data_IF_178225801674
#
_entry.id   IF_178225801674
#
_cell.length_a   1.000
_cell.length_b   1.000
_cell.length_c   1.000
_cell.angle_alpha   90.00
_cell.angle_beta   90.00
_cell.angle_gamma   90.00
#
_symmetry.space_group_name_H-M   'P 1'
#
loop_
_entity.id
_entity.type
_entity.pdbx_description
1 polymer ?
#
# COMPACT_ATOMS: atom_id res chain seq x y z
N UNK A 1 40.26 -16.36 -2.85
CA UNK A 1 40.77 -15.99 -3.58
C UNK A 1 40.49 -16.04 -4.81
N UNK A 2 40.73 -14.95 -5.65
CA UNK A 2 39.50 -14.39 -7.01
C UNK A 2 39.91 -13.35 -7.66
N UNK A 3 40.93 -12.68 -7.47
CA UNK A 3 41.23 -11.50 -8.35
C UNK A 3 40.78 -11.41 -9.44
N UNK A 4 39.42 -10.32 -9.87
CA UNK A 4 39.90 -9.55 -11.30
C UNK A 4 39.48 -8.77 -11.55
N UNK A 5 40.62 -7.88 -12.47
CA UNK A 5 40.58 -6.27 -12.29
C UNK A 5 39.73 -6.00 -13.93
N UNK A 6 39.99 -4.31 -14.63
CA UNK A 6 40.20 -4.33 -15.55
C UNK A 6 38.61 -4.18 -16.09
N UNK A 7 38.54 -2.90 -16.76
CA UNK A 7 39.19 -2.17 -17.77
C UNK A 7 38.76 -0.71 -17.92
N UNK A 8 39.79 0.44 -18.29
CA UNK A 8 39.80 1.49 -18.59
C UNK A 8 39.26 1.75 -20.09
N UNK A 9 38.50 2.67 -20.37
CA UNK A 9 38.73 3.13 -22.13
C UNK A 9 37.90 4.25 -21.77
N UNK A 10 38.26 5.82 -22.00
CA UNK A 10 39.79 5.48 -22.99
C UNK A 10 38.95 6.40 -24.12
N UNK A 11 38.77 7.58 -24.43
CA UNK A 11 38.06 8.63 -25.60
C UNK A 11 39.07 9.90 -25.54
N UNK A 12 39.67 9.46 -26.82
CA UNK A 12 40.64 10.63 -27.37
C UNK A 12 39.59 11.51 -28.09
N UNK A 13 40.22 13.12 -28.26
CA UNK A 13 39.86 13.61 -28.75
C UNK A 13 40.96 14.64 -29.84
N UNK A 14 41.02 14.27 -31.23
CA UNK A 14 41.81 14.63 -32.34
C UNK A 14 42.34 16.39 -31.50
N UNK A 15 43.63 16.37 -31.95
CA UNK A 15 44.27 17.77 -32.26
C UNK A 15 43.58 17.98 -33.76
N UNK A 16 42.95 19.45 -33.74
CA UNK A 16 42.54 20.29 -35.04
C UNK A 16 44.13 21.28 -35.23
N UNK A 17 44.78 20.63 -36.33
CA UNK A 17 45.78 21.65 -37.37
C UNK A 17 45.08 22.71 -37.70
N UNK A 18 44.79 23.75 -37.38
CA UNK A 18 44.57 24.80 -39.08
C UNK A 18 46.21 25.75 -38.67
N UNK A 19 46.23 25.58 -40.05
CA UNK A 19 47.78 26.56 -40.35
C UNK A 19 46.91 28.19 -41.33
N UNK A 20 47.97 28.74 -41.21
CA UNK A 20 47.94 29.60 -42.31
C UNK A 20 46.88 31.17 -42.45
N UNK A 21 47.17 32.46 -42.20
CA UNK A 21 47.62 32.73 -43.35
C UNK A 21 48.09 34.36 -42.57
N UNK A 22 49.74 34.51 -42.97
CA UNK A 22 50.15 35.56 -43.22
C UNK A 22 49.72 36.86 -43.62
N UNK A 23 49.11 38.29 -42.90
CA UNK A 23 49.22 39.10 -44.15
C UNK A 23 50.07 40.17 -43.20
N UNK A 24 51.64 40.40 -44.14
CA UNK A 24 52.52 41.28 -44.04
C UNK A 24 51.77 42.70 -44.81
N UNK A 25 51.14 43.79 -43.42
CA UNK A 25 51.05 45.34 -43.57
C UNK A 25 51.57 46.08 -42.83
N UNK A 26 52.70 46.81 -43.34
CA UNK A 26 52.99 47.95 -43.30
C UNK A 26 53.22 49.13 -41.75
N UNK A 27 54.03 49.20 -41.15
CA UNK A 27 54.56 50.02 -40.40
C UNK A 27 54.51 51.44 -40.86
N UNK A 28 53.40 52.23 -40.57
CA UNK A 28 53.37 53.60 -40.37
C UNK A 28 54.21 53.82 -38.95
N UNK A 29 54.90 55.08 -38.92
CA UNK A 29 55.58 55.46 -37.83
C UNK A 29 54.54 56.71 -36.98
N UNK A 30 53.63 55.96 -35.98
CA UNK A 30 53.02 56.66 -35.08
C UNK A 30 54.15 57.27 -34.35
N UNK A 31 53.94 59.09 -34.25
CA UNK A 31 54.33 59.86 -32.85
C UNK A 31 54.35 59.36 -31.82
N UNK A 32 55.24 59.67 -30.68
CA UNK A 32 54.82 59.07 -28.80
C UNK A 32 53.75 60.06 -28.83
N UNK A 33 52.55 59.75 -28.61
CA UNK A 33 51.80 60.70 -27.84
C UNK A 33 52.33 60.47 -26.21
N UNK A 34 52.54 61.40 -25.56
CA UNK A 34 52.94 61.13 -24.02
C UNK A 34 51.81 60.03 -23.03
N UNK A 35 52.16 59.17 -22.45
CA UNK A 35 51.27 58.06 -21.79
C UNK A 35 50.63 59.04 -20.90
N UNK A 36 49.35 58.82 -20.47
CA UNK A 36 48.65 59.47 -19.48
C UNK A 36 49.42 58.68 -18.48
N UNK A 37 49.20 59.59 -17.30
CA UNK A 37 49.82 59.20 -16.26
C UNK A 37 49.09 57.52 -15.86
N UNK A 38 49.64 56.36 -15.68
CA UNK A 38 48.64 54.98 -15.50
C UNK A 38 48.74 55.28 -14.12
N UNK A 39 47.79 54.96 -13.23
CA UNK A 39 47.37 54.66 -11.77
C UNK A 39 48.73 53.84 -11.26
N UNK A 40 49.70 55.00 -10.71
CA UNK A 40 50.83 53.73 -9.88
C UNK A 40 50.33 52.41 -9.43
N UNK A 41 50.66 51.36 -9.87
CA UNK A 41 50.15 50.25 -9.50
C UNK A 41 50.11 49.32 -7.92
N UNK A 42 50.78 50.33 -7.30
CA UNK A 42 50.96 49.92 -6.07
C UNK A 42 49.63 50.70 -5.43
N UNK A 43 49.19 51.92 -5.43
CA UNK A 43 47.88 52.59 -4.99
C UNK A 43 46.77 50.84 -5.09
N UNK A 44 46.62 50.21 -6.25
CA UNK A 44 46.07 49.20 -7.04
C UNK A 44 45.73 47.96 -6.14
N UNK A 45 47.53 47.70 -5.98
CA UNK A 45 47.49 46.57 -4.36
C UNK A 45 47.03 46.36 -3.51
N UNK A 46 46.80 47.99 -2.65
CA UNK A 46 46.58 48.30 -1.63
C UNK A 46 45.24 48.48 -1.51
N UNK A 47 44.45 48.83 -2.58
CA UNK A 47 42.88 48.69 -2.21
C UNK A 47 42.64 47.25 -2.52
N UNK A 48 43.23 46.64 -3.19
CA UNK A 48 43.00 45.12 -2.97
C UNK A 48 43.14 44.10 -1.85
N UNK A 49 44.11 44.81 -0.86
CA UNK A 49 44.11 44.33 0.08
C UNK A 49 43.53 44.65 1.34
N UNK A 50 42.77 46.22 1.00
CA UNK A 50 42.05 46.63 1.79
C UNK A 50 40.17 45.81 1.91
N UNK A 51 40.17 45.82 0.28
CA UNK A 51 39.12 44.47 0.21
C UNK A 51 39.16 43.32 0.71
N UNK A 52 40.39 42.94 0.33
CA UNK A 52 40.63 41.36 1.14
C UNK A 52 40.31 41.04 2.44
N UNK A 53 40.55 41.97 3.44
CA UNK A 53 40.65 42.56 5.32
C UNK A 53 39.10 42.18 5.41
N UNK A 54 38.24 43.46 4.55
CA UNK A 54 36.98 43.53 4.74
C UNK A 54 36.34 42.39 4.33
N UNK A 55 36.61 41.79 3.38
CA UNK A 55 35.62 40.09 3.01
C UNK A 55 35.89 39.48 4.10
N UNK A 56 37.06 39.58 4.57
CA UNK A 56 37.17 38.71 5.85
C UNK A 56 36.71 38.70 6.68
N UNK A 57 36.44 40.05 7.41
CA UNK A 57 36.06 40.57 8.04
C UNK A 57 34.45 40.22 8.59
N UNK A 58 33.80 40.52 6.84
CA UNK A 58 32.35 40.31 6.98
C UNK A 58 31.73 38.79 7.36
N UNK A 59 33.40 37.82 6.74
CA UNK A 59 33.17 36.53 6.82
C UNK A 59 32.77 35.94 8.12
N UNK A 60 33.73 36.34 9.40
CA UNK A 60 33.72 36.31 10.67
C UNK A 60 32.81 36.62 11.19
N UNK A 61 32.22 38.32 10.71
CA UNK A 61 30.76 38.78 11.64
C UNK A 61 30.07 37.94 11.41
N UNK A 62 29.84 37.41 9.97
CA UNK A 62 28.53 36.36 9.73
C UNK A 62 28.30 34.97 10.50
N UNK A 63 29.61 34.51 11.01
CA UNK A 63 30.06 33.25 11.37
C UNK A 63 29.40 33.02 12.81
N UNK A 64 29.79 34.59 13.55
CA UNK A 64 29.82 34.82 14.95
C UNK A 64 28.11 34.98 14.92
N UNK A 65 27.90 35.82 14.21
CA UNK A 65 26.05 35.97 14.26
C UNK A 65 25.13 34.46 13.81
N UNK A 66 25.44 34.06 13.10
CA UNK A 66 24.67 32.78 12.69
C UNK A 66 25.16 31.41 13.46
N UNK A 67 26.29 30.96 13.81
CA UNK A 67 27.29 30.22 14.14
C UNK A 67 27.33 29.18 13.25
N UNK A 68 26.91 30.03 12.03
CA UNK A 68 27.80 28.90 10.58
C UNK A 68 28.59 29.44 9.52
N UNK A 69 28.86 28.76 8.87
CA UNK A 69 29.59 29.33 7.69
C UNK A 69 28.43 29.84 6.25
N UNK A 70 28.67 31.00 5.93
CA UNK A 70 27.76 31.02 4.56
C UNK A 70 28.23 30.40 3.22
N UNK A 71 26.64 30.44 2.78
CA UNK A 71 26.95 29.65 1.25
C UNK A 71 27.09 31.21 0.52
N UNK A 72 27.69 31.21 -0.53
CA UNK A 72 27.78 32.79 -1.42
C UNK A 72 25.89 32.89 -1.57
N UNK A 73 25.10 32.17 -2.14
CA UNK A 73 23.44 32.59 -2.41
C UNK A 73 23.08 32.90 -0.63
N UNK A 74 23.66 32.95 -0.04
CA UNK A 74 23.12 33.45 1.52
C UNK A 74 23.58 35.11 1.77
N UNK A 75 24.62 35.63 0.96
CA UNK A 75 24.91 37.16 0.66
C UNK A 75 24.14 37.54 -0.13
N UNK A 76 24.14 36.90 -0.73
CA UNK A 76 23.05 37.85 -2.34
C UNK A 76 21.34 38.39 -1.69
N UNK A 77 21.38 37.18 -0.37
CA UNK A 77 19.82 37.75 0.00
C UNK A 77 19.50 38.63 1.17
N UNK A 78 20.45 39.21 1.48
CA UNK A 78 20.85 39.75 2.69
C UNK A 78 21.71 40.84 2.53
N UNK A 79 21.26 42.36 2.23
CA UNK A 79 21.94 43.54 2.59
C UNK A 79 21.89 43.55 3.83
N UNK A 80 23.21 43.55 4.81
CA UNK A 80 24.29 44.89 3.92
C UNK A 80 25.68 43.79 4.03
N UNK A 81 25.29 42.16 3.61
CA UNK A 81 26.58 41.75 2.95
C UNK A 81 27.36 42.02 1.26
N UNK A 82 28.75 41.87 1.48
CA UNK A 82 29.33 42.47 -0.13
C UNK A 82 28.26 41.01 -0.43
N UNK A 83 28.58 41.58 -2.08
CA UNK A 83 28.02 40.80 -3.29
C UNK A 83 29.42 39.44 -3.64
N UNK A 84 28.60 38.09 -3.37
CA UNK A 84 29.45 37.47 -3.56
C UNK A 84 30.82 37.41 -5.25
N UNK A 85 29.89 38.09 -5.98
CA UNK A 85 30.85 37.64 -7.22
C UNK A 85 31.85 39.16 -7.17
N UNK A 86 31.63 40.18 -6.26
CA UNK A 86 33.16 41.23 -5.68
C UNK A 86 34.15 39.86 -4.84
N UNK A 87 33.55 39.12 -4.06
CA UNK A 87 34.15 38.44 -3.63
C UNK A 87 35.17 37.13 -4.21
N UNK A 88 34.05 36.97 -5.28
CA UNK A 88 34.58 36.15 -6.67
C UNK A 88 36.09 36.83 -7.54
N UNK A 89 35.54 37.68 -7.54
CA UNK A 89 36.50 38.78 -8.37
C UNK A 89 38.30 38.74 -7.67
N UNK A 90 37.79 39.15 -6.16
CA UNK A 90 38.92 39.13 -5.15
C UNK A 90 40.17 38.03 -5.29
N UNK A 91 38.82 36.48 -4.72
CA UNK A 91 39.63 35.73 -4.36
C UNK A 91 39.71 34.12 -5.37
N UNK A 92 39.17 34.74 -6.35
CA UNK A 92 38.89 33.52 -7.83
C UNK A 92 38.01 32.77 -7.82
N UNK A 93 37.19 32.80 -6.27
CA UNK A 93 36.57 31.64 -6.23
C UNK A 93 35.49 31.64 -4.59
N UNK A 94 34.79 31.81 -4.71
CA UNK A 94 34.25 30.93 -2.84
C UNK A 94 34.61 30.31 -1.91
N UNK A 95 35.01 29.63 -2.46
CA UNK A 95 36.30 27.73 -2.11
C UNK A 95 37.40 28.64 -1.62
N UNK A 96 38.16 29.15 -2.69
CA UNK A 96 39.14 29.49 -2.56
C UNK A 96 39.54 31.29 -1.22
N UNK A 97 38.57 31.62 -0.81
CA UNK A 97 38.11 33.02 0.07
C UNK A 97 37.91 31.75 1.07
N UNK A 98 36.90 30.98 1.15
CA UNK A 98 37.04 30.25 2.60
C UNK A 98 38.11 29.66 2.98
N UNK A 99 39.08 29.22 2.35
CA UNK A 99 40.53 28.53 2.52
C UNK A 99 41.56 29.53 2.85
N UNK A 100 41.29 30.61 2.52
CA UNK A 100 42.52 31.95 2.67
C UNK A 100 41.78 32.59 3.98
N UNK A 101 40.67 32.42 3.97
CA UNK A 101 40.17 32.50 5.72
C UNK A 101 40.53 31.44 7.11
N UNK A 102 41.11 30.65 6.27
CA UNK A 102 41.33 28.93 7.02
C UNK A 102 40.29 29.11 8.20
N UNK A 103 38.69 29.04 7.61
CA UNK A 103 37.21 28.39 7.73
C UNK A 103 37.45 26.89 7.62
N UNK A 104 38.05 26.31 7.03
CA UNK A 104 37.41 24.76 6.84
C UNK A 104 38.14 24.16 8.13
N UNK A 105 40.04 25.02 8.24
CA UNK A 105 40.61 24.27 9.01
C UNK A 105 40.25 24.68 10.69
N UNK A 106 39.17 25.66 11.06
CA UNK A 106 39.16 26.15 12.19
C UNK A 106 38.43 25.49 13.54
N UNK A 107 39.19 24.98 14.46
CA UNK A 107 39.15 23.68 15.76
C UNK A 107 37.52 24.20 16.03
N UNK A 108 36.83 24.84 15.77
CA UNK A 108 36.01 26.01 16.72
C UNK A 108 34.57 24.94 15.79
N UNK A 109 34.74 25.67 14.18
CA UNK A 109 33.39 25.74 13.69
C UNK A 109 33.47 23.71 13.47
N UNK A 110 34.43 23.02 13.91
CA UNK A 110 34.63 21.08 13.94
C UNK A 110 33.80 20.70 15.22
N UNK A 111 34.13 21.47 16.02
CA UNK A 111 33.03 21.45 17.71
C UNK A 111 31.64 21.73 17.30
N UNK A 112 31.45 22.62 16.48
CA UNK A 112 30.38 23.32 16.31
C UNK A 112 29.34 22.22 15.54
N UNK A 113 29.90 22.05 14.33
CA UNK A 113 29.69 20.67 13.47
C UNK A 113 29.25 19.09 13.90
N UNK A 114 29.95 19.23 15.07
CA UNK A 114 30.63 17.38 15.82
C UNK A 114 29.25 18.04 17.09
N UNK A 115 28.65 18.81 17.98
CA UNK A 115 27.63 19.00 18.07
C UNK A 115 26.09 19.15 17.57
N UNK A 116 25.97 20.00 16.38
CA UNK A 116 24.51 19.99 15.50
C UNK A 116 24.81 18.03 14.71
N UNK A 117 25.50 17.23 14.63
CA UNK A 117 25.37 16.04 14.56
C UNK A 117 25.29 15.02 15.67
N UNK A 118 25.69 15.37 16.87
CA UNK A 118 25.02 14.81 18.16
C UNK A 118 23.63 15.12 18.33
N UNK A 119 23.41 16.44 18.00
CA UNK A 119 22.53 16.98 18.58
C UNK A 119 21.17 16.70 17.44
N UNK A 120 21.18 16.05 16.16
CA UNK A 120 20.59 15.30 14.79
C UNK A 120 20.43 14.06 15.54
N UNK A 121 21.54 13.26 15.76
CA UNK A 121 21.39 12.01 16.25
C UNK A 121 20.54 12.03 17.15
N UNK A 122 20.51 12.43 18.41
CA UNK A 122 19.79 12.82 19.83
C UNK A 122 17.99 12.88 18.76
N UNK A 123 17.51 13.96 18.23
CA UNK A 123 16.08 14.00 17.94
C UNK A 123 15.86 12.73 16.94
N UNK A 124 16.90 12.00 15.82
CA UNK A 124 16.85 11.18 15.45
C UNK A 124 16.17 9.80 16.06
N UNK A 125 17.08 9.90 17.82
CA UNK A 125 16.59 8.65 18.35
C UNK A 125 15.20 9.15 19.01
N UNK A 126 15.18 10.44 19.54
CA UNK A 126 13.65 11.01 20.00
C UNK A 126 12.08 10.62 19.02
N UNK A 127 12.80 10.76 17.62
CA UNK A 127 11.78 10.38 16.76
C UNK A 127 11.29 9.10 16.65
N UNK A 128 12.64 8.19 16.83
CA UNK A 128 12.20 6.54 17.27
C UNK A 128 11.91 5.82 18.49
N UNK A 129 11.85 6.99 19.28
CA UNK A 129 11.10 6.37 20.67
C UNK A 129 9.65 6.61 20.02
N UNK A 130 9.41 7.84 19.99
CA UNK A 130 7.99 8.12 19.94
C UNK A 130 7.48 7.05 18.59
N UNK A 131 7.67 6.95 17.91
CA UNK A 131 7.40 6.00 17.05
C UNK A 131 7.13 4.27 17.66
N UNK A 132 8.11 4.05 18.51
CA UNK A 132 7.80 2.98 19.26
C UNK A 132 7.00 2.98 20.27
N UNK A 133 7.01 3.72 20.56
CA UNK A 133 5.61 4.54 21.50
C UNK A 133 4.07 4.11 21.36
N UNK A 134 4.11 4.99 19.78
CA UNK A 134 3.15 4.62 18.92
C UNK A 134 2.56 3.33 18.50
N UNK A 135 3.86 2.18 18.18
CA UNK A 135 3.56 0.85 17.92
C UNK A 135 3.25 0.23 19.29
N UNK A 136 3.85 0.21 20.05
CA UNK A 136 3.15 -0.56 22.01
C UNK A 136 1.77 0.12 21.62
N UNK A 137 1.32 1.27 21.69
CA UNK A 137 -0.45 1.74 22.08
C UNK A 137 -1.07 1.26 21.21
N UNK A 138 -0.71 0.92 19.91
CA UNK A 138 -1.75 0.18 18.86
C UNK A 138 -1.92 -1.51 19.03
N UNK A 139 -1.04 -1.87 19.55
CA UNK A 139 -0.37 -3.46 19.92
C UNK A 139 -1.36 -3.47 21.15
N UNK A 140 -1.75 -2.19 22.00
CA UNK A 140 -2.55 -2.60 23.57
C UNK A 140 -3.93 -2.66 22.57
N UNK A 141 -4.23 -1.62 21.61
CA UNK A 141 -5.70 -1.56 20.99
C UNK A 141 -5.62 -3.09 20.56
N UNK A 142 -5.08 -3.88 19.83
CA UNK A 142 -4.97 -4.91 19.31
C UNK A 142 -5.24 -5.66 20.14
N UNK A 143 -4.73 -6.13 21.44
CA UNK A 143 -4.98 -6.90 22.42
C UNK A 143 -6.13 -6.85 23.05
N UNK A 144 -6.77 -5.82 23.49
CA UNK A 144 -8.02 -5.03 23.74
C UNK A 144 -9.38 -5.77 22.77
N UNK A 145 -9.00 -5.58 21.72
CA UNK A 145 -10.16 -5.52 20.77
C UNK A 145 -10.27 -7.60 20.37
N UNK A 146 -8.84 -8.12 20.77
CA UNK A 146 -8.71 -9.35 20.68
C UNK A 146 -9.39 -10.13 22.16
N UNK A 147 -9.30 -9.44 23.15
CA UNK A 147 -9.75 -9.84 24.29
C UNK A 147 -11.42 -9.22 24.42
N UNK A 148 -11.61 -8.54 23.70
CA UNK A 148 -13.34 -7.99 23.52
C UNK A 148 -13.98 -9.20 23.09
N UNK A 149 -13.45 -9.46 21.74
CA UNK A 149 -13.99 -10.37 20.82
C UNK A 149 -14.25 -11.41 21.48
N UNK A 150 -13.46 -12.17 21.94
CA UNK A 150 -12.92 -13.28 22.97
C UNK A 150 -14.22 -13.40 23.71
N UNK A 151 -14.46 -12.62 24.89
CA UNK A 151 -15.37 -12.33 25.72
C UNK A 151 -16.85 -12.12 25.26
N UNK A 152 -16.87 -11.40 23.97
CA UNK A 152 -18.54 -11.98 23.12
C UNK A 152 -18.44 -13.14 22.60
N UNK A 153 -17.67 -13.97 22.22
CA UNK A 153 -17.61 -15.13 21.57
C UNK A 153 -18.38 -16.29 22.66
N UNK A 154 -17.84 -16.10 24.05
CA UNK A 154 -17.66 -17.17 24.96
C UNK A 154 -18.86 -16.21 25.68
N UNK A 155 -19.84 -15.34 25.77
CA UNK A 155 -20.81 -15.01 26.38
C UNK A 155 -22.15 -16.04 24.90
N UNK A 156 -21.91 -15.30 24.11
CA UNK A 156 -22.58 -16.11 22.83
C UNK A 156 -22.78 -18.02 23.34
N UNK A 157 -21.75 -18.39 23.38
CA UNK A 157 -21.70 -19.44 23.34
C UNK A 157 -22.37 -19.90 24.94
N UNK A 158 -22.42 -18.93 26.11
CA UNK A 158 -23.08 -19.39 27.56
C UNK A 158 -24.87 -18.89 27.05
N UNK A 159 -24.81 -17.99 26.27
CA UNK A 159 -26.86 -18.32 25.90
C UNK A 159 -27.00 -19.36 24.93
N UNK A 160 -26.08 -19.90 24.00
CA UNK A 160 -26.36 -20.72 22.97
C UNK A 160 -26.61 -22.20 23.97
N UNK A 161 -25.86 -22.60 25.20
CA UNK A 161 -25.94 -23.37 26.17
C UNK A 161 -27.00 -23.64 27.01
N UNK A 162 -27.42 -21.99 27.56
CA UNK A 162 -28.52 -21.70 28.48
C UNK A 162 -29.87 -22.09 27.74
N UNK A 163 -29.86 -21.87 26.15
CA UNK A 163 -30.97 -21.98 25.10
C UNK A 163 -30.98 -23.70 25.49
N UNK A 164 -30.02 -24.52 24.69
CA UNK A 164 -30.11 -25.70 24.59
C UNK A 164 -30.27 -26.38 26.04
N UNK A 165 -30.41 -25.92 27.34
CA UNK A 165 -30.74 -26.57 28.49
C UNK A 165 -32.22 -26.24 28.56
N UNK A 166 -32.41 -24.98 28.50
CA UNK A 166 -34.16 -25.00 28.49
C UNK A 166 -34.96 -25.83 27.81
N UNK A 167 -34.16 -25.93 26.04
CA UNK A 167 -34.97 -26.72 25.54
C UNK A 167 -35.22 -28.31 26.13
N UNK A 168 -34.02 -28.53 26.30
CA UNK A 168 -34.30 -29.89 26.93
C UNK A 168 -34.93 -30.39 27.90
N UNK A 169 -34.92 -29.03 28.87
CA UNK A 169 -35.69 -29.08 30.61
C UNK A 169 -37.30 -29.22 30.03
N UNK A 170 -37.86 -28.48 28.50
CA UNK A 170 -38.76 -28.07 28.18
C UNK A 170 -39.26 -29.90 27.79
N UNK A 171 -38.67 -30.48 27.07
CA UNK A 171 -38.58 -31.73 26.24
C UNK A 171 -39.10 -33.06 27.03
N UNK A 172 -37.99 -32.82 28.26
CA UNK A 172 -37.99 -33.80 29.84
C UNK A 172 -39.67 -33.61 30.62
N UNK A 173 -40.15 -31.96 30.55
CA UNK A 173 -41.55 -32.07 31.13
C UNK A 173 -42.16 -32.81 30.42
N UNK A 174 -42.05 -32.43 28.76
CA UNK A 174 -43.42 -33.06 27.81
C UNK A 174 -43.56 -34.38 27.91
N UNK A 175 -42.17 -34.74 27.73
CA UNK A 175 -42.85 -36.38 28.02
C UNK A 175 -43.05 -37.40 29.54
N UNK A 176 -42.65 -36.52 30.91
CA UNK A 176 -43.40 -36.70 31.44
C UNK A 176 -44.43 -36.38 31.88
N UNK A 177 -45.19 -35.52 31.32
CA UNK A 177 -46.64 -34.96 31.21
C UNK A 177 -47.51 -36.39 30.47
N UNK A 178 -46.64 -36.34 29.16
CA UNK A 178 -47.23 -38.31 28.02
C UNK A 178 -47.18 -39.16 28.50
N UNK A 179 -46.41 -39.73 29.80
CA UNK A 179 -45.94 -40.93 30.17
C UNK A 179 -47.07 -41.09 31.02
N UNK A 180 -47.61 -39.97 32.06
CA UNK A 180 -48.67 -39.61 33.44
C UNK A 180 -49.73 -39.98 32.42
N UNK A 181 -50.47 -39.66 31.40
CA UNK A 181 -51.27 -38.94 30.72
C UNK A 181 -51.60 -40.69 30.36
N UNK A 182 -50.62 -41.55 29.71
CA UNK A 182 -50.68 -42.98 29.45
C UNK A 182 -51.03 -43.56 30.44
N UNK A 183 -50.26 -43.35 31.57
CA UNK A 183 -50.43 -44.37 32.92
C UNK A 183 -52.57 -44.39 33.17
N UNK A 184 -52.60 -42.50 33.34
CA UNK A 184 -53.95 -42.23 33.47
C UNK A 184 -55.49 -43.18 32.35
N UNK A 185 -54.41 -42.90 31.88
CA UNK A 185 -55.70 -44.14 30.01
C UNK A 185 -55.07 -45.08 30.22
N UNK A 186 -54.38 -46.16 30.81
CA UNK A 186 -54.41 -47.68 31.31
C UNK A 186 -55.65 -47.38 32.25
N UNK A 187 -55.01 -47.02 33.34
CA UNK A 187 -55.59 -46.70 34.98
C UNK A 187 -57.57 -46.64 34.66
N UNK A 188 -58.09 -46.15 33.57
CA UNK A 188 -59.17 -45.93 33.12
C UNK A 188 -59.45 -46.72 32.57
N UNK A 189 -59.12 -47.52 31.43
CA UNK A 189 -58.97 -49.09 30.59
C UNK A 189 -59.27 -49.69 31.59
N UNK A 190 -58.73 -49.86 32.57
CA UNK A 190 -58.68 -51.18 33.47
C UNK A 190 -59.89 -51.33 34.39
N UNK A 191 -60.22 -49.95 34.46
CA UNK A 191 -61.65 -49.37 35.80
C UNK A 191 -62.70 -50.35 34.63
N UNK A 192 -62.83 -48.96 33.60
CA UNK A 192 -63.49 -49.70 32.54
C UNK A 192 -64.07 -51.41 32.07
N UNK A 193 -63.03 -52.06 32.21
CA UNK A 193 -63.26 -52.93 31.69
C UNK A 193 -63.87 -54.24 33.31
N UNK A 194 -63.29 -53.45 34.16
CA UNK A 194 -64.13 -54.22 35.42
C UNK A 194 -65.29 -53.49 36.05
N UNK A 195 -66.32 -52.67 35.63
CA UNK A 195 -67.15 -52.61 35.65
C UNK A 195 -68.12 -52.59 34.57
N UNK A 196 -68.55 -53.67 34.67
CA UNK A 196 -69.14 -54.80 33.92
C UNK A 196 -70.72 -53.45 33.72
N UNK A 197 -71.01 -53.05 32.19
CA UNK A 197 -72.03 -52.37 32.06
C UNK A 197 -73.70 -53.18 32.56
N UNK A 198 -74.39 -52.13 33.29
CA UNK A 198 -75.91 -52.97 33.64
C UNK A 198 -76.98 -52.78 32.70
N UNK A 199 -76.40 -51.88 31.18
CA UNK A 199 -76.79 -51.72 30.55
C UNK A 199 -75.31 -51.74 29.13
N UNK A 200 -75.29 -52.71 28.32
CA UNK A 200 -74.64 -52.76 27.43
C UNK A 200 -74.59 -52.04 26.21
N UNK A 201 -75.74 -51.42 25.79
CA UNK A 201 -75.94 -50.84 24.80
C UNK A 201 -75.84 -49.32 24.79
N UNK A 202 -75.93 -48.85 26.17
CA UNK A 202 -75.25 -47.65 26.39
C UNK A 202 -73.87 -47.13 26.57
N UNK A 203 -73.02 -47.88 26.92
CA UNK A 203 -72.08 -48.19 26.85
C UNK A 203 -70.83 -48.11 25.98
N UNK A 204 -71.71 -49.36 24.81
CA UNK A 204 -71.24 -49.27 23.77
C UNK A 204 -71.29 -48.19 22.89
N UNK A 205 -72.31 -46.97 23.16
CA UNK A 205 -72.64 -45.79 22.71
C UNK A 205 -71.69 -44.49 23.33
N UNK A 206 -71.42 -44.89 24.18
CA UNK A 206 -70.38 -44.13 25.05
C UNK A 206 -69.45 -44.07 24.08
N UNK A 207 -68.54 -44.88 24.09
CA UNK A 207 -67.26 -45.33 23.76
C UNK A 207 -67.34 -45.66 22.31
N UNK A 208 -68.06 -45.24 21.53
CA UNK A 208 -68.03 -44.88 20.10
C UNK A 208 -68.00 -43.13 19.86
N UNK A 209 -68.71 -42.30 20.66
CA UNK A 209 -68.72 -40.97 20.76
C UNK A 209 -67.39 -40.52 21.25
N UNK A 210 -66.24 -41.61 22.40
CA UNK A 210 -64.85 -40.89 22.76
C UNK A 210 -64.23 -41.75 21.54
N UNK A 211 -64.19 -42.70 20.76
CA UNK A 211 -63.23 -43.06 19.84
C UNK A 211 -63.48 -42.27 18.88
N UNK A 212 -64.72 -41.51 18.65
CA UNK A 212 -64.65 -40.91 17.16
C UNK A 212 -64.25 -39.34 17.40
N UNK A 213 -64.25 -38.85 19.14
CA UNK A 213 -63.60 -37.61 19.80
C UNK A 213 -61.71 -37.70 19.68
N UNK A 214 -61.77 -38.74 20.19
CA UNK A 214 -59.62 -39.21 19.96
C UNK A 214 -59.74 -39.22 18.11
N UNK A 215 -60.60 -39.76 17.55
CA UNK A 215 -60.00 -39.69 16.05
C UNK A 215 -60.27 -38.18 15.64
N UNK A 216 -60.91 -37.46 15.50
CA UNK A 216 -61.26 -35.83 15.13
C UNK A 216 -59.33 -35.13 15.96
N UNK A 217 -59.52 -35.62 17.24
CA UNK A 217 -57.99 -34.86 17.71
C UNK A 217 -56.64 -35.41 16.99
N UNK A 218 -57.06 -36.99 16.64
CA UNK A 218 -55.83 -37.29 15.62
C UNK A 218 -55.82 -36.69 14.71
N UNK A 219 -56.95 -36.73 14.04
CA UNK A 219 -56.96 -36.34 12.53
C UNK A 219 -56.46 -34.16 13.06
N UNK A 220 -56.70 -33.64 13.86
CA UNK A 220 -56.11 -32.40 14.49
C UNK A 220 -55.24 -32.33 14.43
N UNK A 221 -54.41 -33.03 14.97
CA UNK A 221 -52.77 -33.37 15.07
C UNK A 221 -52.02 -33.62 14.14
N UNK A 222 -52.44 -34.53 13.14
CA UNK A 222 -52.04 -34.90 12.30
C UNK A 222 -51.83 -33.73 11.04
N UNK A 223 -53.22 -33.00 10.91
CA UNK A 223 -53.19 -31.56 10.29
C UNK A 223 -52.22 -30.49 10.82
N UNK A 224 -52.10 -30.51 11.98
CA UNK A 224 -50.96 -29.49 12.44
C UNK A 224 -49.36 -29.91 12.12
N UNK A 225 -49.11 -31.38 12.18
CA UNK A 225 -47.93 -31.68 11.89
C UNK A 225 -47.89 -31.64 10.79
N UNK A 226 -48.46 -31.72 9.48
CA UNK A 226 -48.13 -31.90 8.32
C UNK A 226 -48.01 -30.38 7.81
N UNK A 227 -48.93 -29.42 8.79
CA UNK A 227 -48.64 -27.73 8.08
C UNK A 227 -47.14 -27.53 9.03
N UNK A 228 -46.77 -28.27 10.15
CA UNK A 228 -45.14 -27.68 10.61
C UNK A 228 -44.18 -28.05 9.66
N UNK A 229 -44.20 -29.49 8.88
CA UNK A 229 -43.77 -29.54 7.85
C UNK A 229 -43.52 -28.73 6.68
N UNK A 230 -44.70 -28.61 6.15
CA UNK A 230 -45.01 -27.90 4.67
C UNK A 230 -44.03 -26.50 5.42
N UNK A 231 -44.24 -25.94 6.76
CA UNK A 231 -43.54 -24.55 7.23
C UNK A 231 -42.22 -24.95 6.52
N UNK A 232 -41.60 -25.46 7.68
CA UNK A 232 -40.19 -26.09 7.68
C UNK A 232 -39.52 -26.37 6.09
N UNK A 233 -40.53 -26.94 5.15
CA UNK A 233 -40.31 -27.09 3.60
C UNK A 233 -40.03 -25.87 2.81
N UNK A 234 -40.83 -24.84 3.23
CA UNK A 234 -41.09 -23.53 2.85
C UNK A 234 -39.59 -22.66 3.01
N UNK A 235 -39.76 -23.08 4.83
CA UNK A 235 -38.04 -22.36 5.48
C UNK A 235 -37.02 -22.39 4.61
N UNK A 236 -36.92 -24.24 4.47
CA UNK A 236 -35.78 -24.59 3.87
C UNK A 236 -35.31 -24.39 2.43
N UNK A 237 -37.06 -24.09 1.28
CA UNK A 237 -36.82 -23.57 0.46
C UNK A 237 -36.03 -21.85 0.14
N UNK A 238 -36.47 -21.25 1.10
CA UNK A 238 -36.49 -20.16 1.21
C UNK A 238 -34.60 -19.47 1.64
N UNK A 239 -34.71 -20.39 2.56
CA UNK A 239 -33.01 -20.32 3.08
C UNK A 239 -32.45 -21.00 1.64
N UNK A 240 -32.39 -22.04 0.96
CA UNK A 240 -32.20 -22.41 -0.50
C UNK A 240 -32.05 -20.92 -1.17
N UNK A 241 -33.09 -20.83 -1.18
CA UNK A 241 -33.22 -19.47 -2.04
C UNK A 241 -32.19 -18.12 -1.59
N UNK A 242 -32.24 -17.62 -0.23
CA UNK A 242 -31.30 -16.64 0.03
C UNK A 242 -30.08 -17.14 0.06
N UNK A 243 -29.29 -18.50 0.36
CA UNK A 243 -28.20 -19.09 -0.23
C UNK A 243 -28.18 -18.79 -1.45
N UNK A 244 -29.01 -19.36 -2.18
CA UNK A 244 -28.92 -19.21 -4.30
C UNK A 244 -28.43 -17.66 -4.48
N UNK A 245 -29.28 -16.69 -3.68
CA UNK A 245 -29.28 -15.00 -4.12
C UNK A 245 -28.22 -14.18 -3.30
N UNK A 246 -27.16 -15.14 -2.25
CA UNK A 246 -26.31 -15.03 -1.90
C UNK A 246 -25.07 -14.92 -2.23
N UNK A 247 -25.22 -16.62 -2.82
CA UNK A 247 -24.62 -17.18 -3.95
C UNK A 247 -24.47 -16.57 -5.18
N UNK A 248 -25.39 -15.61 -5.79
CA UNK A 248 -25.49 -14.83 -6.86
C UNK A 248 -25.36 -13.73 -6.74
N UNK A 249 -25.52 -13.00 -5.57
CA UNK A 249 -24.84 -11.53 -5.27
C UNK A 249 -23.27 -11.35 -4.75
N UNK A 250 -22.72 -12.73 -4.55
CA UNK A 250 -21.26 -12.98 -4.03
C UNK A 250 -20.87 -13.60 -6.01
N UNK A 251 -22.05 -14.44 -6.34
CA UNK A 251 -21.58 -14.40 -8.01
C UNK A 251 -22.16 -13.46 -8.93
N UNK A 252 -22.61 -12.51 -8.59
CA UNK A 252 -22.69 -11.06 -9.59
C UNK A 252 -21.15 -10.36 -9.53
N UNK A 253 -21.12 -10.65 -7.93
CA UNK A 253 -19.47 -10.23 -7.65
C UNK A 253 -18.84 -10.65 -8.43
N UNK A 254 -19.15 -12.36 -8.94
CA UNK A 254 -18.16 -13.34 -9.48
C UNK A 254 -18.28 -13.73 -10.80
N UNK A 255 -19.26 -13.29 -11.68
CA UNK A 255 -20.23 -14.03 -13.00
C UNK A 255 -20.27 -12.62 -13.91
N UNK A 256 -19.69 -11.20 -13.07
CA UNK A 256 -18.92 -10.69 -14.36
C UNK A 256 -17.78 -11.15 -14.81
N UNK A 257 -17.29 -12.93 -14.81
CA UNK A 257 -15.94 -13.73 -14.76
C UNK A 257 -16.83 -15.05 -15.41
N UNK A 258 -17.63 -14.71 -16.83
CA UNK A 258 -16.91 -15.70 -17.52
C UNK A 258 -17.27 -17.26 -17.48
N UNK A 259 -17.87 -18.37 -18.26
CA UNK A 259 -18.04 -19.75 -18.09
C UNK A 259 -16.56 -20.28 -18.60
N UNK A 260 -16.81 -21.45 -18.43
CA UNK A 260 -15.73 -22.78 -19.25
C UNK A 260 -14.48 -22.34 -19.84
N UNK A 261 -13.23 -22.34 -19.18
CA UNK A 261 -12.39 -23.33 -19.46
C UNK A 261 -11.59 -23.35 -18.10
N UNK A 262 -11.42 -24.20 -17.72
CA UNK A 262 -10.18 -25.16 -16.39
C UNK A 262 -8.86 -24.65 -17.04
N UNK A 263 -8.67 -23.02 -17.29
CA UNK A 263 -7.57 -22.41 -17.66
C UNK A 263 -6.47 -22.76 -16.63
N UNK A 264 -5.69 -23.72 -17.38
CA UNK A 264 -4.45 -24.75 -16.55
C UNK A 264 -3.20 -23.56 -15.90
N UNK A 265 -2.93 -23.20 -14.32
CA UNK A 265 -2.39 -22.02 -13.67
C UNK A 265 -1.36 -22.10 -14.80
N UNK A 266 -0.55 -20.47 -14.62
CA UNK A 266 0.22 -19.91 -15.62
C UNK A 266 1.29 -20.22 -14.33
N UNK A 267 2.59 -21.37 -15.33
CA UNK A 267 3.31 -22.13 -15.26
C UNK A 267 4.65 -21.04 -14.00
N UNK A 268 4.66 -19.57 -14.90
CA UNK A 268 5.33 -18.63 -14.52
C UNK A 268 5.01 -17.33 -14.46
N UNK A 269 5.44 -16.38 -13.68
CA UNK A 269 5.01 -15.24 -13.58
C UNK A 269 5.11 -14.22 -14.75
N UNK A 270 5.71 -14.77 -15.89
CA UNK A 270 5.82 -13.89 -17.42
C UNK A 270 4.65 -14.49 -17.84
N UNK A 271 4.03 -15.85 -17.77
CA UNK A 271 2.64 -16.18 -18.21
C UNK A 271 1.63 -15.73 -17.71
N UNK A 272 1.61 -15.72 -16.72
CA UNK A 272 0.88 -14.76 -15.69
C UNK A 272 0.66 -13.41 -16.45
N UNK A 273 1.39 -13.05 -16.52
CA UNK A 273 1.43 -11.25 -17.14
C UNK A 273 1.02 -11.44 -18.52
N UNK A 274 1.53 -12.47 -19.49
CA UNK A 274 1.00 -12.46 -21.00
C UNK A 274 -0.72 -12.80 -21.05
N UNK A 275 -1.05 -13.80 -19.83
CA UNK A 275 -2.54 -13.78 -20.06
C UNK A 275 -3.21 -12.65 -19.59
N UNK A 276 -3.13 -12.17 -18.44
CA UNK A 276 -3.52 -11.00 -18.49
C UNK A 276 -3.41 -9.84 -19.38
N UNK A 277 -2.07 -9.80 -20.00
CA UNK A 277 -2.56 -8.83 -20.79
C UNK A 277 -3.30 -9.07 -22.29
N UNK A 278 -3.72 -10.39 -22.37
CA UNK A 278 -4.51 -10.45 -23.57
C UNK A 278 -5.92 -10.56 -23.10
N UNK A 279 -6.01 -10.21 -21.65
CA UNK A 279 -7.79 -10.50 -21.33
C UNK A 279 -8.21 -9.20 -20.58
N UNK A 280 -7.06 -8.55 -20.38
CA UNK A 280 -7.55 -7.38 -18.92
C UNK A 280 -7.39 -6.16 -19.97
N UNK A 281 -8.71 -5.14 -20.06
CA UNK A 281 -8.91 -4.56 -20.94
C UNK A 281 -8.71 -3.01 -20.63
N UNK A 282 -8.50 -2.84 -19.18
CA UNK A 282 -8.21 -1.81 -18.56
C UNK A 282 -7.01 -1.55 -17.76
N UNK A 283 -6.03 -2.81 -18.21
CA UNK A 283 -4.49 -2.36 -17.98
C UNK A 283 -3.33 -2.13 -19.06
N UNK A 284 -2.47 -0.95 -19.21
CA UNK A 284 -1.99 -1.01 -19.96
C UNK A 284 -0.36 -1.92 -19.49
N UNK A 285 0.19 -2.89 -20.13
CA UNK A 285 1.12 -3.59 -19.97
C UNK A 285 2.83 -2.62 -20.91
N UNK A 286 3.39 -2.66 -19.81
CA UNK A 286 4.73 -2.19 -20.64
C UNK A 286 6.15 -3.82 -20.81
N UNK A 287 6.98 -2.93 -21.94
CA UNK A 287 7.52 -3.51 -21.81
C UNK A 287 8.97 -4.32 -20.61
N UNK A 288 8.93 -3.35 -19.86
CA UNK A 288 9.60 -3.56 -18.53
C UNK A 288 9.07 -4.06 -17.68
N UNK A 289 7.65 -4.18 -17.65
CA UNK A 289 6.44 -5.40 -16.73
C UNK A 289 6.90 -6.74 -17.46
N UNK A 290 6.53 -6.80 -19.01
CA UNK A 290 7.03 -7.94 -19.01
C UNK A 290 8.63 -8.69 -18.65
N UNK A 291 9.29 -7.79 -19.59
CA UNK A 291 11.05 -8.16 -18.74
C UNK A 291 11.08 -8.62 -17.79
N UNK A 292 10.74 -7.77 -16.41
CA UNK A 292 11.06 -8.02 -15.05
C UNK A 292 9.86 -9.11 -14.64
N UNK A 293 8.67 -9.23 -15.13
CA UNK A 293 7.83 -10.73 -14.63
C UNK A 293 8.79 -12.23 -15.48
N UNK A 294 9.80 -11.98 -16.38
CA UNK A 294 10.42 -12.92 -16.79
C UNK A 294 11.81 -13.48 -15.68
N UNK A 295 12.22 -12.60 -14.97
CA UNK A 295 13.47 -12.64 -14.45
C UNK A 295 12.98 -12.70 -13.18
N UNK A 296 11.24 -13.03 -12.91
CA UNK A 296 10.85 -13.08 -11.43
C UNK A 296 11.15 -14.70 -10.82
N UNK A 297 11.40 -14.82 -9.51
CA UNK A 297 11.27 -15.70 -8.77
C UNK A 297 10.42 -16.21 -8.13
N UNK A 298 9.49 -15.83 -8.27
CA UNK A 298 8.61 -15.99 -7.41
C UNK A 298 7.72 -16.64 -7.64
N UNK A 299 6.97 -18.17 -6.72
CA UNK A 299 6.81 -19.47 -7.23
C UNK A 299 5.22 -18.80 -7.05
N UNK A 300 4.45 -18.02 -6.79
CA UNK A 300 3.20 -18.28 -7.23
C UNK A 300 2.24 -17.39 -8.09
N UNK A 301 2.52 -18.18 -9.48
CA UNK A 301 2.27 -16.92 -10.95
C UNK A 301 0.67 -17.46 -10.91
N UNK A 302 0.03 -17.79 -9.66
CA UNK A 302 -1.37 -17.78 -9.79
C UNK A 302 -1.53 -16.39 -9.37
N UNK A 303 -1.66 -16.15 -8.35
CA UNK A 303 -1.51 -14.98 -7.36
C UNK A 303 -1.38 -13.57 -8.12
N UNK A 304 -0.46 -13.57 -9.10
CA UNK A 304 -0.03 -12.73 -10.17
C UNK A 304 -0.97 -12.24 -10.82
N UNK A 305 -1.50 -13.42 -11.54
CA UNK A 305 -2.73 -13.25 -12.41
C UNK A 305 -4.14 -13.03 -11.64
N UNK A 306 -4.13 -13.62 -10.75
CA UNK A 306 -5.47 -12.90 -9.55
C UNK A 306 -5.43 -11.74 -9.61
N UNK A 307 -4.14 -11.13 -9.14
CA UNK A 307 -4.22 -9.72 -8.68
C UNK A 307 -4.12 -8.58 -9.78
N UNK A 308 -3.57 -9.18 -10.59
CA UNK A 308 -3.79 -8.58 -12.40
C UNK A 308 -5.68 -8.42 -12.70
N UNK A 309 -6.26 -9.38 -12.38
CA UNK A 309 -7.80 -9.27 -13.13
C UNK A 309 -8.24 -8.31 -12.18
N UNK A 310 -8.31 -8.30 -10.95
CA UNK A 310 -8.50 -7.56 -9.70
C UNK A 310 -8.09 -6.00 -10.04
N UNK A 311 -6.71 -5.79 -10.49
CA UNK A 311 -6.10 -4.45 -10.95
C UNK A 311 -7.37 -4.20 -12.07
N UNK A 312 -7.53 -5.08 -13.10
CA UNK A 312 -8.43 -4.61 -14.53
C UNK A 312 -9.81 -3.91 -14.20
N UNK A 313 -10.64 -4.72 -12.64
CA UNK A 313 -11.84 -4.28 -12.62
C UNK A 313 -11.54 -2.89 -11.67
N UNK A 314 -10.69 -3.06 -11.08
CA UNK A 314 -9.86 -1.54 -10.15
C UNK A 314 -9.66 -0.48 -11.81
N UNK A 315 -9.01 -0.62 -12.77
CA UNK A 315 -8.66 -0.16 -13.92
C UNK A 315 -10.14 0.39 -14.86
N UNK A 316 -11.09 -0.47 -14.54
CA UNK A 316 -12.53 -0.33 -15.02
C UNK A 316 -13.21 1.26 -14.12
N UNK A 317 -12.85 1.04 -13.24
CA UNK A 317 -14.15 2.08 -12.24
C UNK A 317 -12.85 3.43 -12.31
N UNK A 318 -11.57 3.21 -12.48
CA UNK A 318 -10.86 4.76 -12.74
C UNK A 318 -11.07 5.09 -14.18
N UNK A 319 -11.30 4.29 -15.29
CA UNK A 319 -11.50 4.47 -16.21
C UNK A 319 -12.87 5.64 -16.21
N UNK A 320 -13.52 5.74 -15.43
CA UNK A 320 -14.87 6.57 -15.47
C UNK A 320 -14.56 8.40 -15.53
N UNK A 321 -14.59 9.13 -16.28
CA UNK A 321 -14.03 10.10 -15.88
C UNK A 321 -14.85 11.22 -15.04
N UNK A 322 -16.52 10.81 -14.48
CA UNK A 322 -16.97 11.53 -13.58
C UNK A 322 -16.59 10.69 -12.46
N UNK A 323 -15.48 9.71 -12.32
CA UNK A 323 -15.13 9.16 -11.09
C UNK A 323 -15.72 8.34 -10.48
N UNK A 324 -15.80 7.41 -9.27
CA UNK A 324 -16.33 6.09 -8.76
C UNK A 324 -17.04 6.90 -7.28
N UNK A 325 -16.15 7.87 -7.24
CA UNK A 325 -17.39 8.11 -5.53
C UNK A 325 -16.48 7.84 -4.23
N UNK A 326 -15.10 7.38 -4.29
CA UNK A 326 -14.55 7.12 -3.68
C UNK A 326 -13.33 6.79 -3.98
N UNK A 327 -11.64 6.74 -3.12
CA UNK A 327 -10.65 6.58 -3.22
C UNK A 327 -10.11 5.65 -3.93
N UNK A 328 -9.30 6.35 -4.82
CA UNK A 328 -8.58 4.17 -5.57
C UNK A 328 -7.97 3.45 -4.68
N UNK A 329 -7.48 3.49 -3.02
CA UNK A 329 -7.00 3.09 -2.16
C UNK A 329 -8.05 2.02 -1.54
N UNK A 330 -9.19 2.94 -1.34
CA UNK A 330 -9.86 2.66 -0.98
C UNK A 330 -10.67 1.78 -1.54
N UNK A 331 -11.06 1.66 -3.46
CA UNK A 331 -11.94 0.52 -4.07
C UNK A 331 -10.24 -0.55 -4.22
N UNK A 332 -9.22 -0.33 -4.13
CA UNK A 332 -8.58 -1.27 -4.25
C UNK A 332 -8.59 -2.30 -3.34
N UNK A 333 -8.51 -2.08 -1.79
CA UNK A 333 -8.89 -2.56 -0.49
C UNK A 333 -9.96 -3.33 -0.65
N UNK A 334 -11.46 -2.61 -1.08
CA UNK A 334 -12.73 -3.75 -0.96
C UNK A 334 -12.36 -5.24 -2.17
N UNK A 335 -11.50 -4.70 -3.24
CA UNK A 335 -11.29 -5.69 -4.46
C UNK A 335 -10.13 -6.52 -3.68
N UNK A 336 -9.91 -6.50 -2.54
CA UNK A 336 -9.05 -7.40 -1.64
C UNK A 336 -7.39 -7.45 -2.40
N UNK A 337 -7.09 -6.34 -2.39
CA UNK A 337 -5.60 -6.09 -3.08
C UNK A 337 -4.89 -5.00 -2.03
N UNK A 338 -3.82 -5.91 -1.75
CA UNK A 338 -2.84 -5.34 -0.36
C UNK A 338 -1.98 -4.31 -1.35
N UNK A 339 -3.29 -3.11 -1.56
CA UNK A 339 -2.56 -2.00 -2.12
C UNK A 339 -1.75 -1.05 -1.12
N UNK A 340 -0.89 -0.42 -1.79
CA UNK A 340 0.03 1.03 -1.42
C UNK A 340 0.09 1.78 -2.24
N UNK A 341 -0.65 2.91 -1.92
CA UNK A 341 -1.17 4.72 -2.85
C UNK A 341 0.44 4.75 -2.81
N UNK A 342 1.42 4.58 -2.72
CA UNK A 342 2.87 5.22 -3.40
C UNK A 342 4.13 4.76 -2.93
N UNK A 343 5.09 5.26 -3.01
CA UNK A 343 6.63 4.46 -2.81
C UNK A 343 6.86 5.54 -1.95
N UNK A 344 8.13 5.37 -1.12
CA UNK A 344 8.83 6.51 -0.23
C UNK A 344 9.47 7.60 -0.75
N UNK A 345 9.45 9.24 -0.72
CA UNK A 345 10.08 9.58 -1.40
C UNK A 345 11.61 9.78 -1.57
N UNK A 346 11.92 8.97 -0.12
CA UNK A 346 13.54 8.90 -0.18
C UNK A 346 13.72 7.70 -1.10
N UNK A 347 13.55 6.28 -0.98
CA UNK A 347 13.52 5.59 -2.35
C UNK A 347 13.75 5.92 -3.27
N UNK A 348 12.74 6.88 -4.31
CA UNK A 348 12.04 7.57 -5.02
C UNK A 348 13.72 8.15 -5.51
N UNK A 349 13.97 8.89 -4.95
CA UNK A 349 14.75 9.57 -4.88
C UNK A 349 16.65 9.39 -4.88
N UNK A 350 16.57 8.24 -4.21
CA UNK A 350 18.23 7.69 -4.23
C UNK A 350 18.07 6.04 -5.61
N UNK A 351 16.88 6.08 -6.29
CA UNK A 351 16.84 4.71 -6.83
C UNK A 351 16.19 5.51 -8.15
N UNK A 352 15.73 6.69 -9.00
CA UNK A 352 14.96 7.17 -9.60
C UNK A 352 15.07 6.15 -10.95
N UNK A 353 15.98 5.41 -11.55
CA UNK A 353 16.02 4.64 -12.78
C UNK A 353 14.72 3.06 -12.22
N UNK A 354 15.19 2.58 -10.95
CA UNK A 354 14.15 1.42 -10.62
C UNK A 354 12.74 1.74 -10.78
N UNK A 355 12.29 3.08 -10.53
CA UNK A 355 10.64 3.33 -10.22
C UNK A 355 10.78 3.98 -11.42
N UNK A 356 11.39 4.36 -12.94
CA UNK A 356 11.69 5.00 -13.96
C UNK A 356 11.04 4.10 -14.86
N UNK A 357 9.75 3.79 -15.41
CA UNK A 357 9.57 3.34 -17.05
C UNK A 357 9.39 4.04 -18.17
N UNK A 358 9.88 3.64 -19.70
CA UNK A 358 9.13 3.76 -20.88
C UNK A 358 8.29 3.28 -21.40
N UNK A 359 7.40 3.96 -21.79
CA UNK A 359 5.92 3.40 -22.60
C UNK A 359 5.48 4.56 -23.86
N UNK A 360 5.70 3.77 -25.10
CA UNK A 360 5.26 4.90 -26.55
C UNK A 360 6.43 6.15 -26.55
N UNK A 361 7.67 6.18 -25.97
CA UNK A 361 8.23 7.43 -25.62
C UNK A 361 8.37 8.16 -24.55
N UNK A 362 7.29 7.94 -23.54
CA UNK A 362 7.18 8.69 -22.44
C UNK A 362 7.92 8.30 -20.99
N UNK A 363 8.16 8.49 -20.14
CA UNK A 363 8.78 8.69 -19.28
C UNK A 363 7.92 8.12 -18.30
N UNK A 364 7.35 7.11 -17.58
CA UNK A 364 6.38 7.14 -16.58
C UNK A 364 7.28 6.83 -14.92
N UNK A 365 6.77 7.33 -13.74
CA UNK A 365 6.89 7.06 -13.02
C UNK A 365 6.24 6.01 -11.86
N UNK A 366 6.66 5.09 -12.03
CA UNK A 366 6.30 4.13 -10.15
C UNK A 366 5.51 4.71 -8.86
N UNK A 367 4.70 4.49 -8.61
CA UNK A 367 4.52 4.70 -7.42
C UNK A 367 3.98 3.95 -6.53
N UNK A 368 1.95 4.29 -6.88
CA UNK A 368 1.45 2.77 -6.34
C UNK A 368 1.77 1.20 -6.39
N UNK A 369 1.46 0.66 -5.91
CA UNK A 369 1.84 -1.11 -6.34
C UNK A 369 1.30 -1.74 -5.33
N UNK A 370 0.58 -3.19 -5.91
CA UNK A 370 0.35 -4.60 -5.27
C UNK A 370 1.48 -5.21 -4.41
N UNK A 371 1.18 -5.47 -2.86
CA UNK A 371 1.51 -6.47 -2.30
C UNK A 371 1.41 -8.16 -3.07
N UNK A 372 2.33 -8.88 -3.14
CA UNK A 372 1.76 -10.35 -3.18
C UNK A 372 3.05 -11.27 -2.02
N UNK A 373 1.96 -12.23 -1.28
CA UNK A 373 3.04 -12.92 -0.42
C UNK A 373 3.02 -12.42 0.36
N UNK A 374 3.93 -13.49 1.74
CA UNK A 374 4.55 -12.57 2.95
C UNK A 374 6.31 -13.90 3.36
N UNK A 375 7.03 -13.24 4.04
CA UNK A 375 7.88 -13.96 4.49
C UNK A 375 9.08 -12.81 3.52
N UNK A 376 10.22 -13.92 3.78
CA UNK A 376 11.42 -13.56 3.35
C UNK A 376 12.09 -13.95 2.16
N UNK A 377 12.74 -13.38 0.92
CA UNK A 377 13.38 -13.77 0.13
C UNK A 377 12.53 -13.57 -1.23
N UNK A 378 13.38 -13.46 -2.40
CA UNK A 378 12.18 -13.36 -3.83
C UNK A 378 11.62 -14.23 -4.04
N UNK A 379 11.30 -15.30 -3.70
CA UNK A 379 10.75 -16.55 -4.35
C UNK A 379 9.56 -16.46 -3.25
N UNK A 380 9.40 -15.50 -1.63
CA UNK A 380 7.88 -15.71 -1.36
C UNK A 380 6.90 -14.55 -1.39
N UNK A 381 8.30 -13.27 -1.60
CA UNK A 381 7.26 -11.88 -2.13
C UNK A 381 7.41 -11.55 -3.40
N UNK A 382 6.22 -10.82 -4.10
CA UNK A 382 6.50 -10.64 -5.20
C UNK A 382 5.67 -8.90 -4.96
N UNK A 383 5.94 -8.38 -5.87
CA UNK A 383 5.10 -6.70 -6.48
C UNK A 383 4.70 -6.62 -7.54
N UNK A 384 3.65 -5.21 -7.49
CA UNK A 384 3.25 -5.06 -9.23
C UNK A 384 3.51 -3.67 -8.95
N UNK A 385 4.29 -2.91 -9.60
CA UNK A 385 4.59 -1.26 -9.22
C UNK A 385 3.37 -1.10 -10.91
N UNK A 386 2.80 0.29 -10.84
CA UNK A 386 1.87 0.82 -11.60
C UNK A 386 2.32 2.21 -11.40
N UNK A 387 1.80 2.86 -12.94
CA UNK A 387 1.76 4.29 -12.39
C UNK A 387 0.06 4.72 -13.14
N UNK A 388 -0.41 4.93 -12.06
CA UNK A 388 -1.79 6.02 -12.66
C UNK A 388 -1.82 6.92 -12.89
N UNK A 389 -2.35 7.20 -14.48
CA UNK A 389 -1.87 8.23 -15.42
C UNK A 389 -3.75 8.42 -15.12
N UNK A 390 -3.96 10.13 -14.94
CA UNK A 390 -5.44 10.73 -14.82
C UNK A 390 -5.59 11.40 -15.79
N UNK A 391 -5.02 11.58 -16.67
CA UNK A 391 -4.81 11.91 -18.93
C UNK A 391 -4.82 13.42 -18.74
N UNK A 392 -4.26 14.06 -17.54
CA UNK A 392 -3.46 15.29 -18.35
C UNK A 392 -2.09 15.50 -18.52
N UNK A 393 -1.21 14.67 -18.05
CA UNK A 393 -0.08 13.97 -18.62
C UNK A 393 0.10 13.56 -20.21
N UNK A 394 1.86 12.74 -20.05
CA UNK A 394 1.69 12.70 -21.87
C UNK A 394 1.50 11.26 -21.88
N UNK A 395 0.43 10.63 -20.96
CA UNK A 395 -0.20 9.40 -21.49
C UNK A 395 -1.66 9.78 -21.18
N UNK A 396 -2.57 8.86 -22.16
CA UNK A 396 -4.17 8.33 -21.24
C UNK A 396 -4.47 7.89 -19.99
N UNK A 397 -5.45 8.54 -19.66
CA UNK A 397 -5.77 8.26 -18.59
C UNK A 397 -5.90 6.74 -18.00
N UNK A 398 -5.25 5.95 -17.52
CA UNK A 398 -5.42 4.74 -16.94
C UNK A 398 -4.48 4.11 -16.30
N UNK A 399 -4.40 2.37 -16.35
CA UNK A 399 -3.36 2.09 -14.70
C UNK A 399 -2.32 1.33 -15.99
N UNK A 400 -1.01 1.43 -15.95
CA UNK A 400 0.02 1.29 -16.41
C UNK A 400 0.49 0.41 -15.67
N UNK A 401 1.27 -1.01 -15.79
CA UNK A 401 1.37 -1.74 -15.12
C UNK A 401 3.09 -1.75 -15.37
N UNK A 402 4.04 -1.28 -14.69
CA UNK A 402 5.15 -1.08 -14.67
C UNK A 402 6.85 -2.07 -14.57
N UNK A 403 5.65 -2.75 -13.63
CA UNK A 403 6.67 -4.16 -13.17
C UNK A 403 6.58 -4.96 -12.30
N UNK A 404 6.47 -6.24 -12.62
CA UNK A 404 5.87 -7.63 -11.79
C UNK A 404 7.02 -8.24 -11.52
N UNK A 405 7.35 -8.45 -10.22
CA UNK A 405 8.31 -9.48 -9.62
C UNK A 405 8.74 -8.63 -8.17
N UNK A 406 9.84 -8.85 -8.17
CA UNK A 406 10.99 -8.45 -6.97
C UNK A 406 10.48 -7.19 -6.57
N UNK A 407 10.57 -7.21 -5.39
CA UNK A 407 10.75 -5.78 -4.73
C UNK A 407 11.78 -5.01 -5.32
N UNK A 408 11.34 -4.05 -6.09
CA UNK A 408 11.98 -2.75 -6.25
C UNK A 408 13.32 -2.22 -5.10
N UNK A 409 14.23 -1.96 -4.89
CA UNK A 409 14.85 -1.22 -3.89
C UNK A 409 14.38 -0.44 -3.34
N UNK A 410 14.61 -0.30 -1.95
CA UNK A 410 13.84 0.14 -0.60
C UNK A 410 14.76 1.32 -0.05
N UNK A 411 14.25 2.40 1.25
CA UNK A 411 15.83 2.89 1.45
C UNK A 411 16.37 1.98 2.39
N UNK A 412 15.93 1.17 2.58
CA UNK A 412 16.80 -0.56 4.07
C UNK A 412 17.77 -1.27 3.12
N UNK A 413 17.44 -1.71 1.84
CA UNK A 413 18.29 -2.55 1.29
C UNK A 413 19.71 -1.70 0.28
#
# INVERSE_FOLDING_TARGET
MGKRARSKKGDGRPPGDDATTATEGQAEAETPAAEPFGPDGRLREVSLLVEEVDYVYQLYRWIIHTGEVPKAQEWLKKEPWPHPDYVIDVFGSWEKFLAHAGVPGSPLLARVREADAEAKDLAAREKQLVKELARVDDLRRQVESARSGREAAQAERDEQRARAERLQGALEAAQARAAAAERTLHDRAQEAAAAAPDDPDAGLVALRDELDAVRAHREELLGRSEALEQQAVADARTIARLSTLLAEAGAVAADATNPEGEEEPPETVLAAVERAAATCAHLVFTDAARSSAADSPYRRPQDVLDALRRLDELGALHADPAGFGRSLTQAATELGLTYKGDVSEIARSRNPHDYTVTHDGHRLELGPHVALGSGSGAGFIARIYLHVADGSGDVPRGIYVGHVGRHLPDTTT
#
